data_IF_488617207064
#
_entry.id   IF_488617207064
#
_cell.length_a   1.000
_cell.length_b   1.000
_cell.length_c   1.000
_cell.angle_alpha   90.00
_cell.angle_beta   90.00
_cell.angle_gamma   90.00
#
_symmetry.space_group_name_H-M   'P 1'
#
loop_
_entity.id
_entity.type
_entity.pdbx_description
1 polymer ?
#
# COMPACT_ATOMS: atom_id res chain seq x y z
N UNK A 1 -24.04 1.36 -2.44
CA UNK A 1 -23.15 1.80 -1.33
C UNK A 1 -21.96 1.35 -1.94
N UNK A 2 -20.80 1.90 -2.41
CA UNK A 2 -19.44 1.65 -2.91
C UNK A 2 -18.54 0.96 -1.70
N UNK A 3 -18.60 0.09 -2.14
CA UNK A 3 -17.42 -0.94 -0.85
C UNK A 3 -16.43 -0.21 -0.52
N UNK A 4 -15.82 0.26 -1.79
CA UNK A 4 -14.58 1.04 -0.89
C UNK A 4 -14.61 2.00 0.40
N UNK A 5 -16.13 2.67 0.44
CA UNK A 5 -16.13 3.54 1.28
C UNK A 5 -16.75 2.87 2.41
N UNK A 6 -17.11 1.61 2.15
CA UNK A 6 -17.29 0.91 3.89
C UNK A 6 -15.72 0.56 4.12
N UNK A 7 -14.76 -0.29 3.68
CA UNK A 7 -13.90 -0.11 3.50
C UNK A 7 -13.13 0.87 4.44
N UNK A 8 -13.02 2.05 3.71
CA UNK A 8 -12.51 3.27 4.27
C UNK A 8 -13.25 3.61 5.34
N UNK A 9 -14.44 3.84 5.62
CA UNK A 9 -15.23 4.10 7.04
C UNK A 9 -14.53 3.27 8.12
N UNK A 10 -15.05 1.62 7.60
CA UNK A 10 -14.04 0.56 8.42
C UNK A 10 -12.64 0.99 9.14
N UNK A 11 -11.84 1.22 8.39
CA UNK A 11 -10.23 1.37 8.64
C UNK A 11 -10.27 3.02 9.53
N UNK A 12 -10.98 3.73 9.28
CA UNK A 12 -11.20 5.33 9.92
C UNK A 12 -12.06 4.93 11.34
N UNK A 13 -12.59 4.27 11.18
CA UNK A 13 -13.12 3.67 12.82
C UNK A 13 -12.47 3.19 13.65
N UNK A 14 -11.72 2.22 12.90
CA UNK A 14 -10.63 1.25 13.79
C UNK A 14 -9.64 2.29 14.18
N UNK A 15 -9.24 3.19 13.28
CA UNK A 15 -7.92 3.59 13.95
C UNK A 15 -8.29 5.12 14.71
N UNK A 16 -10.11 5.47 14.94
CA UNK A 16 -10.22 6.11 15.85
C UNK A 16 -10.48 5.70 17.05
N UNK A 17 -10.82 5.15 16.92
CA UNK A 17 -11.43 3.95 18.03
C UNK A 17 -10.31 3.25 18.76
N UNK A 18 -9.39 2.89 17.90
CA UNK A 18 -8.16 1.80 18.73
C UNK A 18 -6.91 3.25 18.97
N UNK A 19 -6.70 3.77 18.29
CA UNK A 19 -4.85 4.58 18.62
C UNK A 19 -4.96 5.04 19.50
N UNK A 20 -5.88 5.96 20.30
CA UNK A 20 -5.74 5.98 21.55
C UNK A 20 -5.00 5.19 22.58
N UNK A 21 -5.76 3.91 23.08
CA UNK A 21 -5.47 2.78 23.67
C UNK A 21 -4.12 2.79 23.02
N UNK A 22 -3.85 2.31 21.73
CA UNK A 22 -2.10 1.81 21.56
C UNK A 22 -1.28 2.90 21.53
N UNK A 23 -1.47 4.25 21.28
CA UNK A 23 -0.95 5.61 21.40
C UNK A 23 -0.21 5.39 23.03
N UNK A 24 -1.23 5.47 24.17
CA UNK A 24 -1.14 5.29 25.57
C UNK A 24 -0.02 3.89 26.16
N UNK A 25 -0.38 2.47 25.46
CA UNK A 25 0.86 1.55 25.30
C UNK A 25 2.43 2.45 24.99
N UNK A 26 2.21 2.61 23.77
CA UNK A 26 3.59 2.70 23.07
C UNK A 26 4.38 3.98 24.19
N UNK A 27 3.65 5.13 24.53
CA UNK A 27 4.28 5.96 25.83
C UNK A 27 4.67 5.19 27.18
N UNK A 28 4.03 4.49 27.50
CA UNK A 28 4.67 3.13 28.53
C UNK A 28 5.63 2.53 28.21
N UNK A 29 5.79 1.90 26.79
CA UNK A 29 6.50 0.67 26.55
C UNK A 29 8.15 1.93 26.14
N UNK A 30 7.90 3.23 26.14
CA UNK A 30 9.05 3.89 25.88
C UNK A 30 9.24 4.58 26.97
N UNK A 31 8.83 5.11 28.50
CA UNK A 31 9.62 5.04 29.17
C UNK A 31 10.07 3.79 30.32
N UNK A 32 9.29 2.53 30.19
CA UNK A 32 9.86 1.12 30.43
C UNK A 32 10.94 1.13 29.97
N UNK A 33 11.25 1.16 28.92
CA UNK A 33 12.61 0.50 27.71
C UNK A 33 13.62 1.78 28.34
N UNK A 34 13.15 3.27 28.21
CA UNK A 34 14.09 3.91 28.44
C UNK A 34 14.64 4.05 30.33
N UNK A 35 13.90 3.24 30.98
CA UNK A 35 14.20 3.54 32.48
C UNK A 35 15.25 1.90 32.31
N UNK A 36 14.57 0.68 31.71
CA UNK A 36 15.86 0.15 32.07
C UNK A 36 17.07 0.33 31.48
N UNK A 37 17.35 0.68 29.91
CA UNK A 37 18.35 0.92 29.39
C UNK A 37 18.95 2.19 29.83
N UNK A 38 19.05 3.09 30.71
CA UNK A 38 19.06 4.14 32.04
C UNK A 38 20.05 3.35 33.07
N UNK A 39 19.39 2.24 33.39
CA UNK A 39 19.80 1.56 34.80
C UNK A 39 21.08 0.52 33.93
N UNK A 40 21.16 -0.07 32.71
CA UNK A 40 22.19 -0.27 32.12
C UNK A 40 22.90 0.10 31.49
N UNK A 41 22.85 1.56 31.54
CA UNK A 41 24.00 2.71 30.76
C UNK A 41 24.80 2.70 32.17
N UNK A 42 24.21 3.23 33.26
CA UNK A 42 24.80 3.41 34.51
C UNK A 42 25.31 2.46 35.00
N UNK A 43 25.24 0.81 34.86
CA UNK A 43 26.02 0.01 35.46
C UNK A 43 27.15 -0.22 34.53
N UNK A 44 27.05 0.04 33.23
CA UNK A 44 27.94 -0.25 32.08
C UNK A 44 29.19 0.80 32.58
N UNK A 45 28.95 2.33 32.14
CA UNK A 45 29.78 3.10 32.99
C UNK A 45 30.09 3.50 34.30
N UNK A 46 29.77 2.74 35.44
CA UNK A 46 30.60 2.57 36.58
C UNK A 46 31.40 1.46 36.37
N UNK A 47 31.30 0.09 35.78
CA UNK A 47 31.93 -1.08 35.64
C UNK A 47 33.02 -0.54 34.50
N UNK A 48 33.00 0.31 33.68
CA UNK A 48 33.95 0.90 32.67
C UNK A 48 35.09 2.31 33.78
N UNK A 49 34.57 2.34 34.44
CA UNK A 49 35.23 3.28 35.72
C UNK A 49 36.05 2.84 36.78
N UNK A 50 35.37 1.45 36.92
CA UNK A 50 36.11 0.75 37.96
C UNK A 50 37.15 -0.64 37.73
N UNK A 51 37.25 -0.80 35.96
CA UNK A 51 38.31 -1.57 35.19
C UNK A 51 39.46 -0.21 35.05
N UNK A 52 39.78 1.08 35.30
CA UNK A 52 40.64 2.11 34.94
C UNK A 52 39.90 2.67 33.63
N UNK A 53 38.88 3.11 33.61
CA UNK A 53 38.56 3.98 32.12
C UNK A 53 38.26 5.06 32.36
N UNK A 54 38.70 6.29 31.57
CA UNK A 54 38.24 7.84 31.55
C UNK A 54 37.22 8.21 32.31
N UNK A 55 36.54 8.09 33.12
CA UNK A 55 35.43 8.35 33.69
C UNK A 55 34.45 8.69 33.28
N UNK A 56 33.24 9.33 33.44
CA UNK A 56 31.93 9.50 32.92
C UNK A 56 31.39 10.00 31.42
N UNK A 57 31.27 9.34 30.17
CA UNK A 57 31.87 9.35 28.76
C UNK A 57 30.38 10.88 28.95
N UNK A 58 30.41 11.85 28.74
CA UNK A 58 29.22 12.51 28.76
C UNK A 58 28.45 12.53 27.06
N UNK A 59 29.70 12.61 26.03
CA UNK A 59 29.27 12.06 24.40
C UNK A 59 28.29 10.97 24.40
N UNK A 60 28.84 9.84 25.36
CA UNK A 60 27.79 8.68 24.75
C UNK A 60 26.61 8.94 25.81
N UNK A 61 26.55 9.10 26.87
CA UNK A 61 25.58 10.03 27.37
C UNK A 61 24.42 10.83 27.17
N UNK A 62 25.01 11.93 26.42
CA UNK A 62 24.05 12.54 25.44
C UNK A 62 23.42 12.22 24.36
N UNK A 63 24.37 11.23 23.31
CA UNK A 63 23.97 10.20 22.05
C UNK A 63 22.29 9.50 22.51
N UNK A 64 22.47 8.79 23.62
CA UNK A 64 21.69 7.79 24.70
C UNK A 64 20.42 8.51 24.88
N UNK A 65 20.49 10.09 25.93
CA UNK A 65 19.72 10.72 26.09
C UNK A 65 18.55 11.13 24.39
N UNK A 66 19.21 11.68 23.72
CA UNK A 66 18.62 12.43 22.68
C UNK A 66 18.20 11.01 22.17
N UNK A 67 18.33 9.61 21.94
CA UNK A 67 18.07 8.82 21.48
C UNK A 67 16.86 8.33 22.15
N UNK A 68 16.57 8.47 23.73
CA UNK A 68 15.54 8.16 24.21
C UNK A 68 14.32 9.24 23.91
N UNK A 69 14.91 10.49 23.60
CA UNK A 69 14.03 11.61 23.61
C UNK A 69 13.46 11.75 22.55
N UNK A 70 14.05 10.97 21.11
CA UNK A 70 13.71 10.94 20.09
C UNK A 70 12.66 9.97 19.86
N UNK A 71 13.09 9.01 20.78
CA UNK A 71 11.74 7.90 20.70
C UNK A 71 10.40 8.03 21.29
N UNK A 72 10.47 8.88 22.63
CA UNK A 72 9.54 9.40 23.20
C UNK A 72 8.76 10.58 22.24
N UNK A 73 9.13 11.24 21.37
CA UNK A 73 8.75 12.52 20.72
C UNK A 73 7.95 11.73 19.69
N UNK A 74 8.88 10.82 18.96
CA UNK A 74 7.93 9.63 17.95
C UNK A 74 6.76 9.86 18.26
N UNK A 75 6.89 8.85 19.20
CA UNK A 75 5.41 8.04 20.20
C UNK A 75 4.47 9.16 20.19
N UNK A 76 5.05 10.37 21.04
CA UNK A 76 4.05 11.37 21.58
C UNK A 76 3.27 12.34 20.70
N UNK A 77 3.94 12.19 19.33
CA UNK A 77 3.59 13.38 18.05
C UNK A 77 3.09 12.30 16.80
N UNK A 78 2.82 10.66 17.27
CA UNK A 78 2.53 9.78 16.27
C UNK A 78 1.08 9.78 15.69
N UNK A 79 0.27 10.18 16.39
CA UNK A 79 -0.96 10.29 15.80
C UNK A 79 -1.45 12.19 16.19
N UNK A 80 -0.90 12.47 17.42
CA UNK A 80 -0.85 13.86 17.71
C UNK A 80 -0.17 15.11 16.86
N UNK A 81 -0.60 16.50 16.60
CA UNK A 81 -0.15 17.14 16.36
C UNK A 81 0.65 17.86 16.51
N UNK A 82 2.09 17.96 16.06
CA UNK A 82 3.53 18.55 16.51
C UNK A 82 3.26 19.85 16.77
N UNK A 83 3.64 20.37 17.92
CA UNK A 83 3.66 22.27 17.99
C UNK A 83 4.57 23.01 17.34
N UNK A 84 4.03 23.71 16.53
CA UNK A 84 4.76 24.62 15.27
C UNK A 84 4.75 24.22 13.73
N UNK A 85 4.32 22.70 13.71
CA UNK A 85 4.00 22.36 12.48
C UNK A 85 2.90 21.94 12.16
N UNK A 86 2.22 21.52 12.94
CA UNK A 86 0.27 21.40 12.70
C UNK A 86 0.16 20.04 12.22
N UNK A 87 1.10 19.00 11.89
CA UNK A 87 1.19 17.93 11.33
C UNK A 87 1.62 17.03 11.74
N UNK A 88 0.84 15.71 12.56
CA UNK A 88 1.69 14.61 13.23
C UNK A 88 2.21 13.64 12.25
N UNK A 89 3.30 13.03 13.15
CA UNK A 89 4.42 12.23 12.29
C UNK A 89 3.58 11.11 11.11
N UNK A 90 2.51 10.55 11.33
CA UNK A 90 1.69 9.33 10.23
C UNK A 90 1.14 10.39 9.36
N UNK A 91 0.23 11.61 9.65
CA UNK A 91 0.22 12.81 8.76
C UNK A 91 0.61 13.30 7.98
N UNK A 92 2.13 13.16 8.64
CA UNK A 92 2.92 13.97 7.58
C UNK A 92 3.22 12.44 6.15
N UNK A 93 3.60 11.80 6.48
CA UNK A 93 4.02 10.42 5.92
C UNK A 93 2.54 10.08 4.96
N UNK A 94 1.38 9.67 5.55
CA UNK A 94 -0.03 10.19 4.76
C UNK A 94 -0.50 11.15 3.92
N UNK A 95 -0.52 12.21 4.46
CA UNK A 95 -0.33 13.37 3.81
C UNK A 95 0.46 13.63 2.39
N UNK A 96 1.61 13.92 2.38
CA UNK A 96 3.10 13.29 1.45
C UNK A 96 2.70 12.49 0.87
N UNK A 97 1.95 11.63 0.55
CA UNK A 97 1.52 10.47 -0.62
C UNK A 97 0.33 10.39 -0.94
N UNK A 98 -0.36 10.88 -0.23
CA UNK A 98 -1.87 11.11 -0.42
C UNK A 98 -1.44 12.80 -1.93
N UNK A 99 -0.53 13.64 -1.16
CA UNK A 99 -0.10 14.38 -2.33
C UNK A 99 0.37 13.92 -3.24
N UNK A 100 0.59 13.13 -3.68
CA UNK A 100 1.47 12.65 -4.76
C UNK A 100 0.87 11.82 -5.72
N UNK A 101 -0.17 11.19 -4.98
CA UNK A 101 -1.17 10.24 -5.36
C UNK A 101 -1.97 11.20 -6.02
N UNK A 102 -2.54 12.61 -5.60
CA UNK A 102 -3.63 13.82 -6.03
C UNK A 102 -2.74 14.24 -7.25
N UNK A 103 -1.22 14.76 -7.29
CA UNK A 103 -1.05 14.93 -8.45
C UNK A 103 -0.23 14.06 -9.96
N UNK A 104 -0.46 12.85 -9.22
CA UNK A 104 -0.36 11.63 -10.50
C UNK A 104 -1.69 11.25 -11.24
N UNK A 105 -2.65 11.40 -10.50
CA UNK A 105 -3.82 11.89 -10.91
C UNK A 105 -5.04 10.86 -10.30
N UNK A 106 -5.06 12.14 -9.39
CA UNK A 106 -6.76 11.76 -8.32
C UNK A 106 -7.69 11.56 -9.15
N UNK A 107 -8.08 11.70 -10.56
CA UNK A 107 -8.55 11.81 -11.19
C UNK A 107 -8.61 10.10 -12.02
N UNK A 108 -7.28 9.54 -12.48
CA UNK A 108 -6.96 8.44 -12.91
C UNK A 108 -7.91 7.24 -12.23
N UNK A 109 -8.02 7.10 -11.20
CA UNK A 109 -8.78 5.69 -10.05
C UNK A 109 -10.36 6.25 -10.47
N UNK A 110 -10.23 7.07 -10.43
CA UNK A 110 -12.39 7.62 -10.51
C UNK A 110 -12.60 7.54 -12.13
N UNK A 111 -11.35 7.94 -13.04
CA UNK A 111 -12.09 7.78 -14.48
C UNK A 111 -11.77 6.98 -15.49
N UNK A 112 -10.73 5.82 -14.35
CA UNK A 112 -10.88 3.95 -14.67
C UNK A 112 -12.02 3.47 -14.53
N UNK A 113 -12.33 3.45 -13.15
CA UNK A 113 -13.91 3.01 -12.90
C UNK A 113 -15.32 3.81 -13.34
N UNK A 114 -15.01 5.03 -13.47
CA UNK A 114 -16.00 5.50 -14.58
C UNK A 114 -15.97 5.23 -15.77
N UNK A 115 -14.80 4.95 -16.46
CA UNK A 115 -14.81 4.61 -18.16
C UNK A 115 -15.17 3.10 -18.04
N UNK A 116 -14.92 2.34 -16.64
CA UNK A 116 -15.01 0.73 -16.67
C UNK A 116 -16.39 0.57 -16.75
N UNK A 117 -17.59 1.65 -16.01
CA UNK A 117 -18.80 1.65 -15.72
C UNK A 117 -19.58 1.88 -17.05
N UNK A 118 -18.81 2.95 -17.51
CA UNK A 118 -19.66 3.34 -18.73
C UNK A 118 -19.28 2.60 -19.83
N UNK A 119 -18.20 1.44 -20.20
CA UNK A 119 -18.02 0.16 -21.02
C UNK A 119 -18.58 -0.80 -20.55
N UNK A 120 -19.02 -0.56 -19.44
CA UNK A 120 -19.95 -1.56 -18.83
C UNK A 120 -21.42 -1.57 -19.01
N UNK A 121 -21.83 -0.16 -19.00
CA UNK A 121 -23.03 0.30 -19.44
C UNK A 121 -23.34 -0.10 -20.98
N UNK A 122 -22.86 0.62 -21.28
CA UNK A 122 -22.72 0.67 -23.39
C UNK A 122 -22.56 -0.48 -23.72
N UNK A 123 -21.93 -1.44 -23.36
CA UNK A 123 -22.09 -3.19 -23.80
C UNK A 123 -23.60 -3.54 -22.74
N UNK A 124 -23.74 -3.58 -21.76
CA UNK A 124 -25.15 -4.06 -21.06
C UNK A 124 -26.47 -3.65 -21.94
N UNK A 125 -26.56 -2.13 -22.52
CA UNK A 125 -27.45 -1.46 -23.27
C UNK A 125 -27.74 -2.41 -24.82
N UNK A 126 -26.45 -3.10 -25.25
CA UNK A 126 -26.56 -3.33 -26.18
C UNK A 126 -27.51 -4.82 -26.33
N UNK A 127 -28.87 -4.55 -26.94
CA UNK A 127 -29.43 -5.74 -26.81
C UNK A 127 -29.52 -6.43 -27.99
N UNK A 128 -28.18 -7.79 -27.83
CA UNK A 128 -27.75 -8.60 -28.94
C UNK A 128 -29.47 -9.16 -29.37
N UNK A 129 -29.55 -9.33 -31.09
CA UNK A 129 -30.76 -9.84 -31.61
C UNK A 129 -30.48 -11.26 -31.14
N UNK A 130 -31.52 -12.31 -30.65
CA UNK A 130 -31.56 -13.21 -30.13
C UNK A 130 -31.56 -14.13 -31.60
N UNK A 131 -31.35 -13.50 -32.91
CA UNK A 131 -30.55 -14.37 -34.18
C UNK A 131 -29.25 -14.44 -34.24
N UNK A 132 -28.85 -13.92 -33.43
CA UNK A 132 -27.20 -13.74 -33.27
C UNK A 132 -26.32 -14.33 -32.72
N UNK A 133 -26.72 -15.50 -32.52
CA UNK A 133 -25.97 -15.98 -30.71
C UNK A 133 -24.21 -15.78 -30.64
N UNK A 134 -23.59 -15.38 -31.76
CA UNK A 134 -22.14 -15.22 -31.60
C UNK A 134 -22.06 -14.19 -31.44
N UNK A 135 -22.83 -12.68 -31.45
CA UNK A 135 -22.90 -11.71 -31.13
C UNK A 135 -23.15 -11.37 -29.59
N UNK A 136 -24.37 -12.39 -29.03
CA UNK A 136 -24.56 -12.38 -27.43
C UNK A 136 -23.75 -13.64 -26.59
N UNK A 137 -23.10 -14.71 -27.93
CA UNK A 137 -21.76 -14.50 -26.79
C UNK A 137 -20.59 -13.75 -26.86
N UNK A 138 -20.66 -12.90 -27.48
CA UNK A 138 -18.69 -12.15 -27.35
C UNK A 138 -19.51 -11.06 -26.19
N UNK A 139 -20.94 -10.29 -26.24
CA UNK A 139 -21.34 -9.42 -25.44
C UNK A 139 -21.00 -9.58 -23.76
N UNK A 140 -21.19 -11.12 -23.51
CA UNK A 140 -21.33 -11.44 -22.49
C UNK A 140 -19.79 -11.55 -22.03
N UNK A 141 -18.90 -12.40 -22.63
CA UNK A 141 -17.57 -12.58 -22.60
C UNK A 141 -17.07 -11.06 -21.79
N UNK A 142 -17.31 -9.74 -22.88
CA UNK A 142 -16.66 -8.90 -22.65
C UNK A 142 -17.10 -8.06 -20.85
N UNK A 143 -18.30 -8.49 -21.00
CA UNK A 143 -19.06 -8.09 -19.91
C UNK A 143 -18.36 -8.68 -18.52
N UNK A 144 -18.24 -9.66 -18.51
CA UNK A 144 -18.10 -10.48 -17.93
C UNK A 144 -16.23 -10.21 -17.31
N UNK A 145 -15.24 -10.26 -18.49
CA UNK A 145 -13.86 -9.46 -18.29
C UNK A 145 -13.77 -8.02 -17.61
N UNK A 146 -14.62 -7.31 -18.12
CA UNK A 146 -14.89 -6.14 -17.78
C UNK A 146 -15.44 -5.82 -16.01
N UNK A 147 -15.70 -6.90 -15.86
CA UNK A 147 -16.54 -6.98 -14.48
C UNK A 147 -15.78 -7.30 -13.71
N UNK A 148 -14.61 -8.73 -14.06
CA UNK A 148 -13.80 -8.93 -12.99
C UNK A 148 -12.40 -8.15 -13.33
N UNK A 149 -12.16 -7.46 -14.18
CA UNK A 149 -11.10 -6.24 -13.57
C UNK A 149 -11.70 -5.44 -12.65
N UNK A 150 -12.83 -4.74 -12.99
CA UNK A 150 -13.57 -3.95 -11.85
C UNK A 150 -13.28 -4.36 -10.27
N UNK A 151 -13.49 -5.61 -10.19
CA UNK A 151 -13.36 -6.03 -8.99
C UNK A 151 -11.66 -6.28 -8.57
N UNK A 152 -11.07 -6.88 -9.53
CA UNK A 152 -9.54 -6.42 -9.20
C UNK A 152 -8.57 -5.38 -9.20
N UNK A 153 -9.37 -4.21 -9.65
CA UNK A 153 -9.21 -3.20 -9.49
C UNK A 153 -9.60 -2.66 -7.54
N UNK A 154 -10.39 -2.77 -7.54
CA UNK A 154 -10.84 -2.80 -5.64
C UNK A 154 -10.42 -3.41 -4.84
N UNK A 155 -10.33 -4.71 -5.11
CA UNK A 155 -9.46 -5.51 -4.64
C UNK A 155 -8.10 -4.86 -4.30
N UNK A 156 -6.99 -4.46 -4.97
CA UNK A 156 -5.88 -3.64 -4.70
C UNK A 156 -6.26 -2.79 -4.52
N UNK A 157 -6.74 -1.55 -4.39
CA UNK A 157 -7.43 -0.42 -3.74
C UNK A 157 -7.45 -1.09 -1.95
N UNK A 158 -8.23 -1.91 -1.76
CA UNK A 158 -8.72 -2.18 -0.49
C UNK A 158 -7.57 -2.59 -0.06
N UNK A 159 -6.94 -3.61 -0.68
CA UNK A 159 -5.75 -3.78 -0.01
C UNK A 159 -4.40 -3.33 0.41
N UNK A 160 -4.55 -2.14 -0.14
CA UNK A 160 -3.24 -0.52 0.04
C UNK A 160 -3.80 0.02 0.89
N UNK A 161 -5.44 0.15 1.44
CA UNK A 161 -6.14 1.26 2.66
C UNK A 161 -6.12 0.17 3.74
N UNK A 162 -6.43 -1.01 3.84
CA UNK A 162 -6.52 -1.78 4.78
C UNK A 162 -4.79 -2.23 5.44
N UNK A 163 -3.95 -1.99 4.21
CA UNK A 163 -2.71 -2.92 4.85
C UNK A 163 -1.64 -1.27 5.52
N UNK A 164 -1.88 -0.54 4.83
CA UNK A 164 -1.93 1.06 5.49
C UNK A 164 -2.11 1.54 6.67
N UNK A 165 -3.41 1.34 7.14
CA UNK A 165 -4.41 1.25 8.46
C UNK A 165 -3.73 0.85 9.31
N UNK A 166 -3.82 -0.52 8.92
CA UNK A 166 -3.30 -1.55 10.40
C UNK A 166 -1.91 -1.15 10.63
N UNK A 167 -1.40 -1.40 9.55
CA UNK A 167 0.80 -1.06 9.83
C UNK A 167 0.73 0.61 10.92
N UNK A 168 0.15 1.08 9.95
CA UNK A 168 0.01 2.65 10.47
C UNK A 168 -0.58 2.75 11.62
N UNK A 169 -1.31 2.07 12.41
CA UNK A 169 -2.08 2.11 13.88
C UNK A 169 -1.13 1.25 14.64
N UNK A 170 0.12 0.41 14.45
CA UNK A 170 0.69 -0.27 14.91
C UNK A 170 2.22 0.51 15.43
N UNK A 171 2.41 1.63 15.06
CA UNK A 171 3.26 2.36 14.85
C UNK A 171 3.48 2.95 16.48
N UNK A 172 3.03 3.54 17.28
CA UNK A 172 3.44 3.35 18.26
C UNK A 172 4.03 1.93 19.88
N UNK A 173 3.86 0.85 18.89
CA UNK A 173 4.08 -0.29 19.50
C UNK A 173 5.57 -0.27 19.15
N UNK A 174 5.93 -0.24 17.89
CA UNK A 174 6.95 -0.41 16.85
C UNK A 174 8.25 0.45 17.51
N UNK A 175 7.75 1.88 17.42
CA UNK A 175 8.95 2.72 18.29
C UNK A 175 10.01 2.62 19.18
N UNK A 176 9.25 2.43 19.84
CA UNK A 176 10.05 2.14 21.16
C UNK A 176 11.37 1.38 21.11
N UNK A 177 10.92 0.08 20.24
CA UNK A 177 11.53 -0.60 20.04
C UNK A 177 13.24 -0.30 19.46
N UNK A 178 13.67 0.89 18.90
CA UNK A 178 14.46 1.97 18.50
C UNK A 178 15.80 2.14 19.75
N UNK A 179 15.13 2.10 20.90
CA UNK A 179 15.79 2.78 22.17
C UNK A 179 17.03 1.27 22.37
N UNK A 180 16.68 0.60 21.85
CA UNK A 180 17.40 -0.94 22.26
C UNK A 180 18.26 -1.49 21.03
N UNK A 181 19.57 -1.50 20.86
CA UNK A 181 20.62 -1.74 19.40
C UNK A 181 19.97 -3.06 18.87
N UNK A 182 19.67 -4.25 19.53
CA UNK A 182 19.67 -5.14 19.54
C UNK A 182 18.02 -5.97 18.72
N UNK A 183 17.56 -4.73 19.47
CA UNK A 183 15.60 -4.82 18.93
C UNK A 183 15.58 -3.49 17.98
N UNK A 184 16.54 -2.85 17.68
CA UNK A 184 16.31 -1.98 16.38
C UNK A 184 15.55 -2.15 15.04
N UNK A 185 16.10 -3.68 14.69
CA UNK A 185 15.82 -4.12 13.38
C UNK A 185 14.14 -3.94 13.66
N UNK A 186 12.99 -4.17 14.79
CA UNK A 186 11.97 -3.98 14.61
C UNK A 186 11.13 -2.54 14.21
N UNK A 187 11.65 -1.64 15.20
CA UNK A 187 11.15 -0.57 14.30
C UNK A 187 11.73 -0.33 12.38
N UNK A 188 12.86 -0.60 12.45
CA UNK A 188 13.10 -0.32 11.40
C UNK A 188 12.33 -1.41 10.15
N UNK A 189 12.15 -2.66 10.37
CA UNK A 189 11.30 -3.44 9.79
C UNK A 189 9.75 -2.97 9.87
N UNK A 190 9.13 -2.45 10.58
CA UNK A 190 8.08 -1.46 10.83
C UNK A 190 7.79 -0.40 9.52
N UNK A 191 9.08 0.56 10.12
CA UNK A 191 9.21 1.49 9.35
C UNK A 191 9.11 1.39 8.19
N UNK A 192 9.68 0.57 7.50
CA UNK A 192 9.75 0.21 5.75
C UNK A 192 8.90 -0.38 5.35
N UNK A 193 7.98 -1.40 5.97
CA UNK A 193 6.73 -1.55 5.98
C UNK A 193 5.58 -0.63 5.84
N UNK A 194 5.45 0.04 6.81
CA UNK A 194 4.68 1.54 6.21
C UNK A 194 5.09 2.25 5.45
N UNK A 195 5.59 2.91 5.26
CA UNK A 195 6.22 3.04 4.36
C UNK A 195 6.09 2.79 3.08
N UNK A 196 5.71 1.37 2.51
CA UNK A 196 5.90 0.22 1.76
C UNK A 196 4.64 0.36 1.38
N UNK A 197 3.50 0.36 2.17
CA UNK A 197 1.75 0.48 2.21
C UNK A 197 1.47 1.70 1.97
N UNK A 198 1.91 2.75 2.62
CA UNK A 198 1.68 4.35 1.54
C UNK A 198 2.40 4.90 0.26
N UNK A 199 3.09 4.38 -0.09
CA UNK A 199 3.65 4.33 -1.01
C UNK A 199 3.18 3.28 -2.17
N UNK A 200 3.09 2.19 -1.52
CA UNK A 200 1.43 1.52 -2.71
C UNK A 200 0.41 2.49 -3.40
N UNK A 201 -0.02 2.65 -2.60
CA UNK A 201 -1.26 3.73 -2.92
C UNK A 201 -0.52 4.78 -4.26
N UNK A 202 0.47 4.85 -4.38
CA UNK A 202 0.90 5.92 -5.05
C UNK A 202 1.55 4.57 -6.22
N UNK A 203 2.01 3.94 -6.00
CA UNK A 203 2.32 2.93 -7.46
C UNK A 203 1.36 2.52 -8.21
N UNK A 204 -0.06 2.14 -7.26
CA UNK A 204 -1.02 1.98 -7.80
C UNK A 204 -2.06 3.13 -8.32
N UNK A 205 -2.18 4.18 -8.02
CA UNK A 205 -2.50 5.42 -8.61
C UNK A 205 -1.51 5.56 -9.95
N UNK A 206 -0.34 5.32 -10.13
CA UNK A 206 0.70 6.00 -11.62
C UNK A 206 0.11 4.73 -12.52
N UNK A 207 -0.21 3.43 -11.67
CA UNK A 207 -0.11 2.43 -13.09
C UNK A 207 -1.27 2.08 -13.38
N UNK A 208 -2.88 2.53 -12.58
CA UNK A 208 -3.94 2.81 -12.85
C UNK A 208 -4.10 4.47 -13.91
N UNK A 209 -3.56 5.09 -13.71
CA UNK A 209 -3.18 6.22 -14.80
C UNK A 209 -2.91 5.86 -16.60
N UNK A 210 -1.72 5.23 -16.50
CA UNK A 210 -1.33 4.25 -17.92
C UNK A 210 -2.34 3.73 -18.05
N UNK A 211 -2.82 2.53 -17.38
CA UNK A 211 -3.65 1.69 -18.03
C UNK A 211 -5.35 2.47 -18.33
N UNK A 212 -5.65 3.30 -17.22
CA UNK A 212 -6.86 4.45 -18.09
C UNK A 212 -6.76 4.87 -19.22
N UNK A 213 -5.43 5.31 -19.41
CA UNK A 213 -5.15 5.89 -20.63
C UNK A 213 -4.91 5.05 -21.99
N UNK A 214 -4.52 3.70 -21.68
CA UNK A 214 -4.44 3.26 -22.92
C UNK A 214 -6.07 2.62 -23.18
N UNK A 215 -6.89 2.19 -22.15
CA UNK A 215 -8.35 1.79 -22.33
C UNK A 215 -8.99 3.07 -22.88
N UNK A 216 -9.07 4.09 -22.49
CA UNK A 216 -9.82 4.70 -22.71
C UNK A 216 -9.29 5.35 -24.59
N UNK A 217 -7.80 5.32 -24.79
CA UNK A 217 -7.55 5.30 -26.25
C UNK A 217 -7.57 4.14 -26.87
N UNK A 218 -7.75 3.40 -26.87
CA UNK A 218 -8.04 2.03 -27.43
C UNK A 218 -9.42 2.05 -27.59
N UNK A 219 -10.30 2.23 -26.45
CA UNK A 219 -12.05 2.67 -26.51
C UNK A 219 -12.59 3.79 -27.60
N UNK A 220 -11.64 4.68 -28.01
CA UNK A 220 -11.77 5.88 -28.43
C UNK A 220 -11.39 5.93 -29.79
N UNK A 221 -10.35 4.91 -30.17
CA UNK A 221 -9.74 5.14 -31.55
C UNK A 221 -10.06 4.30 -32.96
N UNK A 222 -11.62 4.26 -32.17
CA UNK A 222 -12.51 3.77 -33.33
C UNK A 222 -13.52 2.75 -32.60
N UNK A 223 -13.32 1.92 -31.39
CA UNK A 223 -13.81 0.95 -31.08
C UNK A 223 -15.45 1.03 -30.35
N UNK A 224 -15.84 2.49 -30.05
CA UNK A 224 -17.25 2.41 -29.88
C UNK A 224 -18.04 3.45 -30.38
N UNK A 225 -17.77 3.54 -31.60
CA UNK A 225 -19.10 4.36 -32.58
C UNK A 225 -20.15 3.26 -32.51
N UNK A 226 -20.57 3.00 -31.74
CA UNK A 226 -21.08 2.06 -31.13
C UNK A 226 -22.77 1.58 -31.67
N UNK A 227 -22.96 2.33 -33.18
CA UNK A 227 -23.84 1.70 -33.82
C UNK A 227 -24.07 0.03 -34.59
N UNK A 228 -23.35 -0.42 -34.44
CA UNK A 228 -23.07 -1.95 -34.88
C UNK A 228 -22.16 -3.00 -34.04
N UNK A 229 -23.01 -4.05 -33.46
CA UNK A 229 -22.56 -5.57 -32.73
C UNK A 229 -21.44 -6.11 -33.49
N UNK A 230 -21.39 -5.94 -35.03
CA UNK A 230 -20.43 -6.60 -35.22
C UNK A 230 -18.95 -5.92 -35.78
N UNK A 231 -18.48 -4.84 -34.92
CA UNK A 231 -17.27 -4.19 -34.94
C UNK A 231 -16.78 -4.60 -33.27
N UNK A 232 -17.75 -5.23 -32.63
CA UNK A 232 -17.13 -6.07 -31.35
C UNK A 232 -16.56 -6.96 -31.40
N UNK A 233 -17.18 -7.68 -32.59
CA UNK A 233 -16.38 -8.95 -32.94
C UNK A 233 -15.05 -8.85 -32.97
N UNK A 234 -14.60 -7.86 -33.90
CA UNK A 234 -13.17 -7.30 -34.48
C UNK A 234 -12.26 -6.47 -33.65
N UNK A 235 -12.69 -6.32 -32.54
CA UNK A 235 -12.45 -5.42 -31.09
C UNK A 235 -11.84 -6.61 -30.16
N UNK A 236 -13.14 -7.43 -30.02
CA UNK A 236 -12.40 -8.43 -28.57
C UNK A 236 -11.32 -8.89 -28.63
N UNK A 237 -10.65 -9.02 -29.84
CA UNK A 237 -9.45 -9.98 -29.50
C UNK A 237 -7.98 -8.72 -28.51
N UNK A 238 -8.17 -7.63 -28.91
CA UNK A 238 -7.44 -6.29 -28.85
C UNK A 238 -7.73 -5.85 -27.18
N UNK A 239 -9.05 -6.08 -27.28
CA UNK A 239 -9.83 -5.55 -25.35
C UNK A 239 -9.33 -6.79 -24.69
N UNK A 240 -9.22 -8.00 -25.11
CA UNK A 240 -8.69 -9.11 -24.04
C UNK A 240 -7.61 -8.87 -23.95
N UNK A 241 -6.92 -8.91 -25.11
CA UNK A 241 -5.15 -8.92 -24.60
C UNK A 241 -4.85 -8.04 -23.67
N UNK A 242 -5.67 -6.57 -23.90
CA UNK A 242 -5.82 -5.02 -23.11
C UNK A 242 -5.60 -5.50 -21.84
N UNK A 243 -7.09 -6.10 -21.50
CA UNK A 243 -7.24 -6.61 -19.98
C UNK A 243 -6.43 -8.13 -19.18
N UNK A 244 -6.05 -8.73 -19.99
CA UNK A 244 -5.08 -9.68 -19.33
C UNK A 244 -3.75 -8.81 -19.27
N UNK A 245 -3.23 -8.05 -19.86
CA UNK A 245 -2.15 -7.27 -19.60
C UNK A 245 -2.56 -6.52 -18.23
N UNK A 246 -3.44 -5.79 -18.50
CA UNK A 246 -4.27 -5.04 -16.96
C UNK A 246 -3.36 -5.75 -15.88
N UNK A 247 -4.77 -6.66 -16.10
CA UNK A 247 -4.87 -7.74 -14.57
C UNK A 247 -3.57 -8.16 -14.50
N UNK A 248 -2.63 -8.34 -15.30
CA UNK A 248 -1.12 -9.20 -15.31
C UNK A 248 -0.60 -7.46 -14.51
N UNK A 249 -0.56 -6.56 -14.40
CA UNK A 249 0.24 -5.36 -14.25
C UNK A 249 -0.56 -5.24 -12.86
N UNK A 250 -1.52 -4.93 -12.87
CA UNK A 250 -2.22 -4.75 -11.75
C UNK A 250 -1.88 -6.06 -10.52
N UNK A 251 -2.19 -7.39 -10.42
CA UNK A 251 -1.22 -8.20 -9.70
C UNK A 251 0.05 -8.15 -9.29
N UNK A 252 0.90 -7.22 -9.98
CA UNK A 252 2.35 -7.17 -9.61
C UNK A 252 2.66 -5.73 -9.08
N UNK A 253 1.72 -4.90 -8.63
CA UNK A 253 1.76 -3.70 -7.69
C UNK A 253 2.23 -4.26 -6.66
N UNK A 254 1.90 -4.90 -5.78
CA UNK A 254 2.57 -5.37 -4.45
C UNK A 254 4.18 -5.83 -4.43
N UNK A 255 4.04 -6.52 -5.64
CA UNK A 255 5.83 -6.59 -5.59
C UNK A 255 6.59 -5.40 -6.18
N UNK A 256 5.92 -4.53 -6.85
CA UNK A 256 6.93 -3.89 -7.47
C UNK A 256 6.90 -2.70 -6.21
N UNK A 257 6.33 -2.56 -5.49
CA UNK A 257 6.46 -1.74 -4.56
C UNK A 257 7.20 -2.35 -3.38
N UNK A 258 6.98 -3.29 -3.16
CA UNK A 258 7.96 -4.11 -2.04
C UNK A 258 9.53 -4.30 -2.42
N UNK A 259 9.74 -4.26 -4.16
CA UNK A 259 11.13 -4.14 -4.45
C UNK A 259 11.65 -2.74 -4.16
N UNK A 260 10.98 -1.59 -3.92
CA UNK A 260 11.15 -0.19 -4.19
C UNK A 260 11.72 -0.05 -2.64
N UNK A 261 11.44 -0.67 -1.87
CA UNK A 261 11.93 -0.61 -0.01
C UNK A 261 12.67 -1.81 0.42
N UNK A 262 12.75 -2.58 -0.12
CA UNK A 262 13.60 -3.78 -0.10
C UNK A 262 14.89 -3.50 -0.34
N UNK A 263 15.25 -2.60 -1.28
CA UNK A 263 16.59 -1.98 -2.02
C UNK A 263 17.41 -3.87 -2.72
N UNK A 264 16.34 -4.50 -2.71
CA UNK A 264 16.64 -5.87 -3.26
C UNK A 264 15.89 -6.33 -4.93
N UNK A 265 16.56 -5.99 -5.62
CA UNK A 265 16.27 -6.52 -7.02
C UNK A 265 16.05 -8.16 -7.29
N UNK A 266 15.56 -8.77 -6.02
CA UNK A 266 15.84 -10.07 -6.87
C UNK A 266 14.43 -10.99 -6.19
N UNK A 267 14.08 -11.29 -6.52
CA UNK A 267 12.98 -12.08 -6.93
C UNK A 267 12.76 -13.35 -5.67
N UNK A 268 11.57 -13.00 -5.11
CA UNK A 268 10.92 -13.78 -4.03
C UNK A 268 9.82 -13.70 -4.19
N UNK A 269 8.90 -13.07 -5.41
CA UNK A 269 7.75 -13.25 -5.97
C UNK A 269 7.25 -14.90 -5.88
N UNK A 270 6.48 -15.46 -5.53
CA UNK A 270 6.02 -16.82 -6.20
C UNK A 270 5.64 -16.04 -7.72
N UNK A 271 6.37 -16.00 -8.42
CA UNK A 271 6.32 -15.96 -10.14
C UNK A 271 5.91 -17.42 -10.27
N UNK A 272 5.07 -16.89 -11.55
CA UNK A 272 4.63 -17.99 -12.25
C UNK A 272 5.49 -18.85 -12.83
N UNK A 273 6.37 -18.48 -12.93
CA UNK A 273 7.62 -19.42 -13.43
C UNK A 273 7.73 -19.96 -12.64
N UNK A 274 7.96 -20.23 -10.54
CA UNK A 274 8.44 -20.53 -9.74
C UNK A 274 7.10 -21.92 -9.87
N UNK A 275 5.52 -21.91 -9.63
CA UNK A 275 4.70 -22.77 -9.92
C UNK A 275 5.33 -23.68 -11.03
N UNK A 276 5.44 -23.51 -12.49
CA UNK A 276 5.66 -24.31 -13.70
C UNK A 276 7.04 -25.07 -13.04
N UNK A 277 7.88 -24.49 -12.82
CA UNK A 277 9.53 -25.06 -12.43
C UNK A 277 8.68 -26.37 -11.12
N UNK A 278 7.84 -25.75 -10.43
CA UNK A 278 7.59 -26.65 -9.17
C UNK A 278 6.69 -27.99 -9.94
N UNK A 279 5.92 -27.44 -10.23
CA UNK A 279 5.12 -28.60 -11.53
C UNK A 279 5.41 -29.41 -12.13
N UNK A 280 6.41 -29.02 -13.19
CA UNK A 280 7.66 -30.23 -13.44
C UNK A 280 8.58 -31.24 -12.48
N UNK A 281 8.87 -30.45 -12.15
CA UNK A 281 10.17 -31.33 -10.86
C UNK A 281 9.24 -32.34 -10.00
N UNK A 282 7.76 -32.16 -9.95
CA UNK A 282 6.78 -33.44 -9.46
C UNK A 282 6.54 -34.06 -10.95
N UNK A 283 6.63 -33.88 -11.95
CA UNK A 283 5.87 -34.20 -12.88
C UNK A 283 7.49 -35.55 -13.38
N UNK A 284 8.09 -35.63 -12.82
CA UNK A 284 9.69 -36.05 -13.07
C UNK A 284 9.85 -37.34 -12.03
#
# INVERSE_FOLDING_TARGET
MDFLILIKNGCDNLTTTVAPSIDSLGLRMVIALATIMLVWFGVQESLASAQGGSGFNIAKFISFFMLITFAYCFVKFYDSSIPGIGYSLKSFISGGTSSLVDYIGSDSTQEVQTTLHTALSKVGTMSPSLTEPYTLLCTYTVQIILSILTALIGVIIAYGAIGAAVIGLLGPVFIPWMVFDKTDFLFWGWLKAFLGFEFYKVVAAATMSVMSHLLISYLTSGAMSVDAPQRLITLMPGLLILCIVAGFVLLKIPTMTATLFSGHTGGHGIGMGGLITAAIIRAV
#
